data_IF_925040662926
#
_entry.id   IF_925040662926
#
_cell.length_a   1.000
_cell.length_b   1.000
_cell.length_c   1.000
_cell.angle_alpha   90.00
_cell.angle_beta   90.00
_cell.angle_gamma   90.00
#
_symmetry.space_group_name_H-M   'P 1'
#
loop_
_entity.id
_entity.type
_entity.pdbx_description
1 polymer ?
#
# COMPACT_ATOMS: atom_id res chain seq x y z
N UNK A 1 18.07 -9.02 3.74
CA UNK A 1 17.26 -8.54 2.58
C UNK A 1 15.46 -9.21 3.50
N UNK A 2 14.41 -8.62 3.34
CA UNK A 2 13.30 -9.00 4.23
C UNK A 2 12.80 -10.61 3.40
N UNK A 3 12.89 -11.70 4.39
CA UNK A 3 12.54 -12.61 4.21
C UNK A 3 10.86 -12.65 4.08
N UNK A 4 9.71 -13.57 3.16
CA UNK A 4 9.03 -13.49 3.13
C UNK A 4 8.31 -14.35 2.32
N UNK A 5 6.99 -15.31 3.01
CA UNK A 5 5.92 -15.82 2.32
C UNK A 5 5.18 -15.53 1.69
N UNK A 6 4.60 -14.53 1.50
CA UNK A 6 3.22 -13.80 0.97
C UNK A 6 3.72 -12.34 0.94
N UNK A 7 3.14 -11.17 -0.32
CA UNK A 7 4.11 -10.26 -0.51
C UNK A 7 2.39 -9.38 -1.63
N UNK A 8 2.04 -8.70 -0.99
CA UNK A 8 0.88 -7.49 -1.73
C UNK A 8 1.62 -6.10 -2.06
N UNK A 9 1.20 -5.17 -2.80
CA UNK A 9 1.34 -4.28 -3.36
C UNK A 9 0.21 -3.01 -3.60
N UNK A 10 0.05 -1.77 -3.11
CA UNK A 10 -0.81 -1.03 -3.89
C UNK A 10 -0.14 0.48 -3.98
N UNK A 11 -0.46 0.80 -4.77
CA UNK A 11 0.30 2.27 -5.36
C UNK A 11 -0.66 3.41 -5.75
N UNK A 12 -0.48 4.98 -5.18
CA UNK A 12 -1.58 5.80 -5.53
C UNK A 12 -0.40 7.05 -5.87
N UNK A 13 -1.15 7.87 -6.44
CA UNK A 13 -0.48 9.23 -7.07
C UNK A 13 -1.40 10.62 -6.88
N UNK A 14 -0.94 12.00 -6.54
CA UNK A 14 -1.38 12.89 -6.79
C UNK A 14 -2.29 13.03 -5.19
N UNK A 15 -2.65 12.31 -4.72
CA UNK A 15 -3.20 12.65 -3.11
C UNK A 15 -2.08 12.93 -2.06
N UNK A 16 -2.52 14.67 -1.64
CA UNK A 16 -1.27 14.63 -0.32
C UNK A 16 -2.09 14.21 1.22
N UNK A 17 -2.94 13.67 0.82
CA UNK A 17 -3.71 13.53 2.34
C UNK A 17 -3.49 11.73 2.19
N UNK A 18 -2.98 11.47 3.54
CA UNK A 18 -2.38 10.31 3.45
C UNK A 18 -3.79 8.94 4.07
N UNK A 19 -5.00 9.84 4.83
CA UNK A 19 -6.04 9.22 4.41
C UNK A 19 -6.89 8.95 3.94
N UNK A 20 -7.00 9.78 2.87
CA UNK A 20 -7.63 9.86 1.21
C UNK A 20 -6.73 8.41 0.47
N UNK A 21 -5.77 8.58 0.89
CA UNK A 21 -5.12 7.41 -0.08
C UNK A 21 -5.38 6.06 0.55
N UNK A 22 -5.46 5.78 2.14
CA UNK A 22 -5.78 4.43 2.37
C UNK A 22 -7.60 4.42 2.05
N UNK A 23 -8.46 5.25 1.94
CA UNK A 23 -9.51 5.66 1.62
C UNK A 23 -9.95 4.89 0.12
N UNK A 24 -8.88 5.51 -0.75
CA UNK A 24 -8.82 5.35 -2.02
C UNK A 24 -8.56 4.06 -2.52
N UNK A 25 -7.48 3.16 -1.51
CA UNK A 25 -7.05 1.73 -1.88
C UNK A 25 -8.08 0.75 -1.33
N UNK A 26 -8.63 1.09 -0.32
CA UNK A 26 -9.71 0.52 0.07
C UNK A 26 -11.42 0.41 -0.51
N UNK A 27 -11.30 1.49 -1.41
CA UNK A 27 -12.70 1.24 -2.20
C UNK A 27 -12.26 0.67 -3.71
N UNK A 28 -11.15 0.74 -4.03
CA UNK A 28 -10.75 0.17 -5.82
C UNK A 28 -10.69 -1.81 -5.41
N UNK A 29 -11.29 -2.19 -6.27
CA UNK A 29 -11.26 -3.37 -7.05
C UNK A 29 -10.10 -3.89 -6.97
N UNK A 30 -9.68 -5.13 -6.12
CA UNK A 30 -8.37 -5.49 -6.33
C UNK A 30 -7.29 -5.31 -5.82
N UNK A 31 -7.43 -4.08 -4.30
CA UNK A 31 -6.02 -3.13 -3.93
C UNK A 31 -6.88 -3.74 -2.60
N UNK A 32 -8.47 -3.30 -2.14
CA UNK A 32 -8.76 -4.13 -0.96
C UNK A 32 -8.68 -5.37 -0.70
N UNK A 33 -8.49 -6.61 -1.69
CA UNK A 33 -8.22 -7.58 -1.13
C UNK A 33 -6.84 -7.45 -0.69
N UNK A 34 -5.96 -6.43 -0.93
CA UNK A 34 -4.94 -6.73 -0.27
C UNK A 34 -4.69 -6.08 1.46
N UNK A 35 -5.38 -4.87 1.67
CA UNK A 35 -5.74 -4.21 2.45
C UNK A 35 -6.49 -5.09 3.42
N UNK A 36 -7.68 -5.83 3.39
CA UNK A 36 -8.27 -6.70 4.30
C UNK A 36 -7.98 -8.36 4.23
N UNK A 37 -6.80 -8.47 3.67
CA UNK A 37 -6.44 -9.90 3.96
C UNK A 37 -5.67 -9.85 5.44
N UNK A 38 -5.87 -10.53 6.11
CA UNK A 38 -5.80 -10.80 7.52
C UNK A 38 -3.88 -11.59 7.94
N UNK A 39 -3.86 -12.24 6.26
CA UNK A 39 -2.55 -13.15 6.13
C UNK A 39 -1.30 -12.15 6.37
N UNK A 40 -1.57 -11.07 5.73
CA UNK A 40 -0.38 -9.56 5.82
C UNK A 40 -0.41 -9.12 7.08
N UNK A 41 0.67 -9.40 7.95
CA UNK A 41 0.82 -8.92 9.49
C UNK A 41 2.22 -7.82 9.37
N UNK A 42 3.22 -7.90 8.57
CA UNK A 42 3.83 -6.44 8.33
C UNK A 42 3.33 -4.95 6.99
N UNK A 43 3.50 -4.51 7.28
CA UNK A 43 3.32 -3.14 6.05
C UNK A 43 4.74 -2.08 5.86
N UNK A 44 5.24 -2.01 4.96
CA UNK A 44 5.98 -0.63 4.66
C UNK A 44 5.49 -0.07 3.68
N UNK A 45 5.57 1.72 4.29
CA UNK A 45 5.11 2.98 3.57
C UNK A 45 5.93 4.02 3.31
N UNK A 46 5.81 4.31 1.15
CA UNK A 46 6.76 4.99 1.01
C UNK A 46 6.13 6.01 0.07
N UNK A 47 7.01 7.10 0.21
CA UNK A 47 6.26 8.36 -0.25
C UNK A 47 7.28 9.12 -1.49
N UNK A 48 7.01 9.27 -2.13
CA UNK A 48 8.00 9.82 -3.36
C UNK A 48 7.29 11.42 -3.82
N UNK A 49 8.29 12.25 -3.33
CA UNK A 49 7.33 13.54 -4.54
C UNK A 49 7.57 13.93 -5.80
N UNK A 50 6.62 13.64 -6.56
CA UNK A 50 6.86 14.14 -8.09
C UNK A 50 5.79 15.56 -8.62
N UNK A 51 6.38 16.13 -9.92
CA UNK A 51 5.95 17.26 -10.16
C UNK A 51 4.21 16.96 -10.71
N UNK A 52 3.48 15.75 -10.10
CA UNK A 52 1.82 15.81 -10.52
C UNK A 52 1.27 15.11 -9.13
N UNK A 53 2.20 15.72 -7.75
CA UNK A 53 1.90 15.21 -6.46
C UNK A 53 2.68 14.11 -6.43
N UNK A 54 2.37 13.35 -4.87
CA UNK A 54 3.16 12.51 -4.33
C UNK A 54 2.40 11.31 -4.76
N UNK A 55 3.44 10.19 -5.11
CA UNK A 55 3.47 9.06 -4.94
C UNK A 55 3.72 8.39 -3.85
N UNK A 56 2.74 7.08 -3.73
CA UNK A 56 2.47 6.50 -2.21
C UNK A 56 2.42 4.82 -3.14
N UNK A 57 3.63 4.38 -2.11
CA UNK A 57 3.38 2.97 -2.16
C UNK A 57 2.96 2.19 -0.68
N UNK A 58 2.47 1.49 -0.64
CA UNK A 58 2.34 0.33 0.48
C UNK A 58 2.65 -0.76 0.28
N UNK A 59 3.62 -1.71 1.16
CA UNK A 59 3.64 -3.24 1.15
C UNK A 59 3.23 -3.71 1.76
N UNK A 60 2.23 -4.71 1.65
CA UNK A 60 2.13 -5.66 2.58
C UNK A 60 2.81 -7.27 2.84
N UNK A 61 3.14 -7.87 3.46
CA UNK A 61 3.51 -9.00 3.60
C UNK A 61 3.62 -9.81 5.26
N UNK A 62 4.10 -10.80 5.05
CA UNK A 62 4.13 -12.27 5.43
C UNK A 62 5.08 -12.21 6.03
N UNK A 63 5.81 -12.68 7.33
CA UNK A 63 7.70 -13.08 6.49
C UNK A 63 7.49 -14.70 7.00
N UNK A 64 8.45 -15.21 6.40
CA UNK A 64 8.75 -16.73 6.79
C UNK A 64 9.27 -17.28 7.70
#
# INVERSE_FOLDING_TARGET
>A
GYAWSAVGETIATGMSDPAAVVEEWRNSPGRDDDIFNCDFVHVGVGIADSPRGPYWTQVLATPR
#
